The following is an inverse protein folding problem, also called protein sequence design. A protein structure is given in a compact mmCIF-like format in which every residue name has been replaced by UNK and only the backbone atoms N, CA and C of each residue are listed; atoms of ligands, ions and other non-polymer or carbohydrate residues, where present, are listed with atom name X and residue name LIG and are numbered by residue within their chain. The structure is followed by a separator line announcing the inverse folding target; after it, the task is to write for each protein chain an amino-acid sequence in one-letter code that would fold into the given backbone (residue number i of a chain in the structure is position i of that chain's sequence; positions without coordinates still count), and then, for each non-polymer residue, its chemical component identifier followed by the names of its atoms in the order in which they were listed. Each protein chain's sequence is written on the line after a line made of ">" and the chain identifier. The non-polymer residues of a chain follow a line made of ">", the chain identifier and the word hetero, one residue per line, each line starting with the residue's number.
data_IF_446896528540
#
_entry.id   IF_446896528540
#
_cell.length_a   1.000
_cell.length_b   1.000
_cell.length_c   1.000
_cell.angle_alpha   90.00
_cell.angle_beta   90.00
_cell.angle_gamma   90.00
#
_symmetry.space_group_name_H-M   'P 1'
#
loop_
_entity.id
_entity.type
_entity.pdbx_description
1 polymer ?
#
# COMPACT_ATOMS: atom_id res chain seq x y z
N UNK A 1 0.86 10.31 -9.39
CA UNK A 1 0.18 9.00 -8.99
C UNK A 1 -0.63 8.32 -9.59
N UNK A 2 -2.02 8.39 -9.95
CA UNK A 2 -3.17 7.85 -10.73
C UNK A 2 -2.46 7.15 -12.07
N UNK A 3 -2.12 7.80 -12.73
CA UNK A 3 -1.67 6.98 -14.07
C UNK A 3 -0.26 6.41 -14.00
N UNK A 4 0.53 6.34 -13.07
CA UNK A 4 1.72 5.57 -12.62
C UNK A 4 1.28 4.18 -12.21
N UNK A 5 -0.08 4.37 -11.33
CA UNK A 5 -0.57 3.06 -10.55
C UNK A 5 -1.66 2.11 -11.25
N UNK A 6 -1.80 2.76 -12.43
CA UNK A 6 -2.88 2.59 -13.58
C UNK A 6 -2.30 1.56 -14.49
N UNK A 7 -1.10 2.24 -14.98
CA UNK A 7 0.01 1.77 -15.95
C UNK A 7 0.64 0.38 -15.32
N UNK A 8 0.99 0.37 -13.83
CA UNK A 8 1.53 -0.70 -13.36
C UNK A 8 0.67 -1.86 -13.02
N UNK A 9 -0.54 -1.57 -12.50
CA UNK A 9 -1.59 -2.54 -12.27
C UNK A 9 -2.14 -3.11 -13.81
N UNK A 10 -1.38 -2.85 -14.82
CA UNK A 10 -1.54 -4.02 -15.88
C UNK A 10 -1.08 -5.10 -15.47
N UNK A 11 0.42 -4.65 -15.22
CA UNK A 11 1.14 -6.03 -14.94
C UNK A 11 1.09 -7.00 -13.67
N UNK A 12 0.32 -6.47 -12.89
CA UNK A 12 0.07 -7.13 -11.73
C UNK A 12 -1.40 -8.34 -12.33
N UNK A 13 -1.75 -7.41 -12.75
CA UNK A 13 -3.33 -8.33 -13.28
C UNK A 13 -3.01 -9.21 -13.97
N UNK A 14 -2.31 -9.01 -15.10
CA UNK A 14 -1.98 -10.02 -16.03
C UNK A 14 -0.92 -11.08 -15.55
N UNK A 15 -0.06 -10.70 -14.22
CA UNK A 15 0.86 -11.81 -13.62
C UNK A 15 0.05 -12.66 -12.44
N UNK A 16 -0.78 -12.26 -11.97
CA UNK A 16 -1.96 -12.49 -10.68
C UNK A 16 -2.64 -13.71 -11.65
N UNK A 17 -3.28 -13.62 -12.92
CA UNK A 17 -3.82 -14.66 -13.44
C UNK A 17 -2.77 -15.77 -14.15
N UNK A 18 -1.23 -15.56 -13.93
CA UNK A 18 -0.54 -16.30 -14.34
C UNK A 18 0.52 -17.14 -13.10
N UNK A 19 0.16 -16.62 -11.89
CA UNK A 19 0.48 -16.63 -10.47
C UNK A 19 1.76 -18.55 -10.50
N UNK A 20 0.92 -19.74 -11.14
CA UNK A 20 1.83 -20.52 -11.30
C UNK A 20 3.28 -20.59 -11.89
N UNK A 21 3.21 -19.96 -12.90
CA UNK A 21 4.47 -19.53 -13.54
C UNK A 21 5.51 -18.65 -12.96
N UNK A 22 5.14 -17.83 -11.83
CA UNK A 22 5.91 -16.75 -11.22
C UNK A 22 7.06 -17.92 -10.63
N UNK A 23 8.15 -16.62 -10.80
CA UNK A 23 9.74 -17.54 -10.13
C UNK A 23 9.26 -16.37 -8.84
N UNK A 24 10.06 -17.08 -7.72
CA UNK A 24 9.70 -16.45 -6.49
C UNK A 24 11.14 -16.83 -5.27
N UNK A 25 11.56 -15.49 -5.20
CA UNK A 25 13.05 -15.89 -3.81
C UNK A 25 12.39 -14.91 -2.91
N UNK A 26 12.80 -16.20 -1.26
CA UNK A 26 12.50 -15.67 -0.39
C UNK A 26 14.21 -14.66 0.05
N UNK A 27 13.23 -13.23 0.33
CA UNK A 27 14.11 -12.73 1.28
C UNK A 27 14.40 -12.68 2.74
N UNK A 28 13.44 -13.27 3.67
CA UNK A 28 13.75 -13.93 4.99
C UNK A 28 12.61 -14.80 5.06
N UNK A 29 12.62 -15.09 6.89
CA UNK A 29 11.12 -15.65 7.01
C UNK A 29 9.77 -16.12 6.39
N UNK A 30 9.65 -14.92 5.93
CA UNK A 30 8.52 -14.74 5.76
C UNK A 30 8.28 -13.52 4.47
N UNK A 31 9.28 -12.90 3.75
CA UNK A 31 9.55 -11.79 2.82
C UNK A 31 9.83 -12.62 1.74
N UNK A 32 8.73 -12.27 0.67
CA UNK A 32 9.03 -12.89 -0.67
C UNK A 32 8.68 -11.84 -2.08
N UNK A 33 9.73 -12.23 -2.73
CA UNK A 33 9.81 -11.22 -3.81
C UNK A 33 10.03 -12.23 -5.20
N UNK A 34 8.88 -11.50 -6.00
CA UNK A 34 8.54 -11.52 -7.43
C UNK A 34 9.58 -10.88 -8.75
N UNK A 35 9.44 -11.41 -9.67
CA UNK A 35 9.74 -10.80 -10.67
C UNK A 35 9.32 -9.55 -11.02
N UNK A 36 7.57 -9.48 -10.88
CA UNK A 36 6.73 -9.24 -10.91
C UNK A 36 6.71 -7.28 -9.68
N UNK A 37 6.90 -7.56 -8.87
CA UNK A 37 7.61 -6.52 -7.75
C UNK A 37 8.55 -5.63 -8.31
N UNK A 38 9.56 -6.24 -8.68
CA UNK A 38 10.33 -5.95 -9.48
C UNK A 38 10.24 -5.26 -10.61
N UNK A 39 9.53 -5.60 -11.16
CA UNK A 39 8.94 -5.18 -12.74
C UNK A 39 8.17 -4.16 -12.41
N UNK A 40 7.29 -3.97 -11.80
CA UNK A 40 5.79 -3.19 -10.88
C UNK A 40 7.09 -1.76 -10.30
N UNK A 41 7.64 -2.07 -9.99
CA UNK A 41 8.35 -0.64 -8.72
C UNK A 41 8.88 0.12 -9.90
N UNK A 42 9.82 -0.65 -10.70
CA UNK A 42 10.59 0.08 -12.09
C UNK A 42 9.53 0.90 -13.32
N UNK A 43 8.50 0.37 -13.07
CA UNK A 43 7.27 1.24 -14.01
C UNK A 43 7.10 2.09 -13.22
N UNK A 44 6.65 2.32 -12.11
CA UNK A 44 6.48 3.03 -10.95
C UNK A 44 7.52 4.25 -11.06
N UNK A 45 8.87 3.97 -10.70
CA UNK A 45 9.89 4.87 -10.98
C UNK A 45 9.72 5.61 -12.20
N UNK A 46 10.02 5.04 -13.07
CA UNK A 46 10.01 5.60 -14.81
C UNK A 46 8.65 6.51 -14.75
N UNK A 47 7.29 6.34 -14.90
CA UNK A 47 6.23 6.99 -14.54
C UNK A 47 6.10 8.21 -13.65
N UNK A 48 7.11 8.80 -12.15
CA UNK A 48 6.94 9.26 -11.44
C UNK A 48 7.89 10.11 -12.04
N UNK A 49 9.11 9.38 -12.41
CA UNK A 49 10.19 10.19 -12.95
C UNK A 49 9.66 11.35 -14.16
N UNK A 50 8.77 11.01 -14.87
CA UNK A 50 8.66 11.84 -16.26
C UNK A 50 8.19 13.32 -15.59
N UNK A 51 7.21 13.14 -14.36
CA UNK A 51 6.66 14.03 -13.99
C UNK A 51 7.57 15.07 -13.07
N UNK A 52 8.64 14.52 -12.19
CA UNK A 52 9.24 15.03 -11.22
C UNK A 52 10.64 14.19 -10.79
N UNK A 53 11.47 14.53 -12.41
CA UNK A 53 13.01 14.08 -12.60
C UNK A 53 13.60 14.08 -11.56
N UNK A 54 13.88 14.60 -10.55
CA UNK A 54 14.60 15.31 -9.91
C UNK A 54 14.41 14.81 -8.40
N UNK A 55 13.17 14.03 -8.09
CA UNK A 55 12.50 13.69 -6.24
C UNK A 55 13.35 12.51 -6.64
N UNK A 56 14.06 12.37 -5.02
CA UNK A 56 14.30 11.05 -4.94
C UNK A 56 13.48 9.82 -4.43
N UNK A 57 13.67 8.79 -3.80
CA UNK A 57 12.83 7.55 -4.04
C UNK A 57 13.30 6.98 -2.45
N UNK A 58 12.40 5.96 -1.73
CA UNK A 58 12.53 5.20 -0.77
C UNK A 58 11.68 3.74 -1.30
N UNK A 59 11.70 2.94 -1.78
CA UNK A 59 11.17 1.72 -2.55
C UNK A 59 11.67 0.36 -1.66
N UNK A 60 10.66 -0.43 -1.38
CA UNK A 60 11.15 -2.04 -1.00
C UNK A 60 11.68 -2.42 -1.42
N UNK A 61 11.50 -2.60 -3.05
CA UNK A 61 12.50 -3.43 -4.07
C UNK A 61 13.92 -3.21 -3.88
N UNK A 62 13.96 -1.68 -4.39
CA UNK A 62 15.44 -0.96 -4.47
C UNK A 62 16.19 -0.24 -3.85
N UNK A 63 15.41 -0.09 -2.28
CA UNK A 63 15.77 0.82 -1.38
C UNK A 63 15.71 2.28 -1.56
N UNK A 64 16.58 2.82 -1.04
CA UNK A 64 16.68 4.65 -1.41
C UNK A 64 17.50 5.00 -2.59
N UNK A 65 16.91 5.74 -3.83
CA UNK A 65 17.45 6.20 -4.69
C UNK A 65 17.27 7.86 -4.62
N UNK A 66 18.67 8.23 -4.56
CA UNK A 66 19.17 9.68 -4.32
C UNK A 66 19.61 10.43 -5.63
N UNK A 67 18.11 11.17 -5.91
CA UNK A 67 18.44 12.41 -6.92
C UNK A 67 18.83 13.72 -6.19
N UNK A 68 18.52 14.59 -7.30
CA UNK A 68 18.82 15.64 -7.26
C UNK A 68 18.46 16.65 -5.79
N UNK A 69 16.72 16.04 -6.12
CA UNK A 69 15.66 16.86 -5.01
C UNK A 69 15.98 16.09 -4.00
N UNK A 70 16.62 16.25 -2.62
CA UNK A 70 16.50 15.44 -1.40
C UNK A 70 15.50 15.59 -0.40
N UNK A 71 14.51 16.54 -0.57
CA UNK A 71 13.57 17.29 0.46
C UNK A 71 12.14 16.64 -0.28
N UNK A 72 12.00 16.40 -1.66
CA UNK A 72 11.02 15.24 -2.47
C UNK A 72 11.38 14.56 -2.17
N UNK A 73 10.61 13.55 -2.15
CA UNK A 73 10.42 11.72 -2.05
C UNK A 73 9.71 10.96 -2.32
N UNK A 74 9.56 10.14 -3.03
CA UNK A 74 8.71 9.11 -3.19
C UNK A 74 9.04 8.23 -2.51
N UNK A 75 7.81 7.36 -2.07
CA UNK A 75 7.63 6.30 -1.25
C UNK A 75 6.51 5.58 -1.55
N UNK A 76 7.63 3.91 -2.23
CA UNK A 76 6.83 3.11 -2.88
C UNK A 76 7.03 1.98 -2.34
N UNK A 77 5.92 1.29 -2.39
CA UNK A 77 5.33 -0.25 -2.48
C UNK A 77 4.99 -1.24 -3.35
N UNK A 78 5.27 -1.87 -4.11
CA UNK A 78 5.02 -2.38 -5.55
C UNK A 78 4.06 -2.96 -5.56
N UNK A 79 3.70 -3.83 -3.93
CA UNK A 79 2.92 -5.09 -4.10
C UNK A 79 2.99 -4.86 -2.66
N UNK A 80 1.89 -4.17 -2.15
CA UNK A 80 1.85 -4.41 -0.28
C UNK A 80 1.11 -5.35 -0.38
N UNK A 81 1.08 -6.65 0.20
CA UNK A 81 0.18 -8.50 0.29
C UNK A 81 1.08 -9.45 -0.77
N UNK A 82 2.38 -9.21 -1.21
CA UNK A 82 2.91 -10.16 -1.68
C UNK A 82 2.75 -11.28 -1.16
N UNK A 83 2.72 -12.10 -0.13
CA UNK A 83 2.05 -13.38 -0.02
C UNK A 83 0.69 -13.47 -0.20
N UNK A 84 -0.21 -12.81 0.18
CA UNK A 84 -1.52 -12.84 -0.60
C UNK A 84 -1.46 -12.95 -1.98
N UNK A 85 -0.59 -11.81 -3.00
CA UNK A 85 -0.47 -11.99 -4.50
C UNK A 85 -0.04 -13.28 -4.64
N UNK A 86 1.28 -13.59 -4.01
CA UNK A 86 1.59 -15.85 -4.32
C UNK A 86 0.89 -16.53 -4.22
N UNK A 87 -0.31 -16.49 -3.24
CA UNK A 87 -1.17 -17.49 -3.04
C UNK A 87 -2.43 -17.72 -3.70
N UNK A 88 -2.65 -16.48 -4.14
CA UNK A 88 -3.72 -16.36 -5.75
C UNK A 88 -5.12 -15.28 -4.43
N UNK A 89 -4.41 -14.82 -3.72
CA UNK A 89 -5.37 -14.54 -2.55
C UNK A 89 -5.84 -12.77 -3.23
N UNK A 90 -6.87 -12.16 -3.71
CA UNK A 90 -6.93 -11.02 -4.42
C UNK A 90 -7.06 -9.93 -3.16
N UNK A 91 -6.08 -9.49 -2.62
CA UNK A 91 -6.11 -9.01 -1.80
C UNK A 91 -4.61 -8.17 -1.06
N UNK A 92 -4.31 -7.20 -2.00
CA UNK A 92 -2.92 -6.34 -2.47
C UNK A 92 -3.52 -5.73 -2.94
N UNK A 93 -2.09 -4.44 -2.82
CA UNK A 93 -2.16 -3.29 -3.45
C UNK A 93 -0.62 -2.91 -3.67
N UNK A 94 -1.12 -1.50 -4.71
CA UNK A 94 0.13 -0.93 -4.89
C UNK A 94 -0.36 0.44 -4.12
N UNK A 95 0.93 0.98 -2.95
CA UNK A 95 1.37 2.08 -2.22
C UNK A 95 2.33 2.91 -2.74
N UNK A 96 1.53 4.85 -2.87
CA UNK A 96 2.51 5.55 -3.00
C UNK A 96 2.31 6.86 -2.83
N UNK A 97 3.15 7.24 -1.49
CA UNK A 97 3.04 8.44 -1.05
C UNK A 97 4.22 9.74 -1.51
N UNK A 98 4.06 10.73 -1.43
CA UNK A 98 5.11 12.06 -1.48
C UNK A 98 5.22 12.78 -0.30
N UNK A 99 6.56 12.20 -0.09
CA UNK A 99 7.08 13.23 0.85
C UNK A 99 7.64 14.90 0.66
N UNK A 100 7.45 15.80 1.34
CA UNK A 100 8.28 16.71 1.34
C UNK A 100 8.64 17.64 2.55
N UNK A 101 10.01 17.03 2.88
CA UNK A 101 10.89 17.35 4.30
C UNK A 101 10.62 16.11 4.98
N UNK A 102 9.56 16.38 6.09
CA UNK A 102 9.20 15.31 7.18
C UNK A 102 7.37 15.63 7.25
N UNK A 103 6.80 16.11 6.17
CA UNK A 103 5.10 16.22 6.03
C UNK A 103 5.30 15.28 4.55
N UNK A 104 3.97 14.57 4.96
CA UNK A 104 3.04 13.51 3.56
C UNK A 104 2.60 14.47 3.35
N UNK A 105 2.30 14.90 1.67
CA UNK A 105 1.55 15.98 1.05
C UNK A 105 0.48 14.94 0.01
N UNK A 106 1.02 13.53 -0.14
CA UNK A 106 -0.23 12.43 -1.05
C UNK A 106 -0.25 11.56 -0.23
N UNK A 107 -0.76 10.40 -0.98
CA UNK A 107 -0.63 9.34 -0.92
C UNK A 107 -2.05 8.61 -1.75
N UNK A 108 -1.53 7.79 -2.07
CA UNK A 108 -2.34 6.69 -3.14
C UNK A 108 -2.31 5.20 -2.85
N UNK A 109 -3.37 4.36 -2.93
CA UNK A 109 -3.51 2.96 -2.30
C UNK A 109 -4.24 2.47 -3.17
N UNK A 110 -3.59 1.64 -3.92
CA UNK A 110 -4.61 1.07 -5.31
C UNK A 110 -4.94 -0.56 -5.54
N UNK A 111 -6.65 -1.00 -5.16
CA UNK A 111 -6.36 -2.35 -5.61
C UNK A 111 -6.47 -2.61 -6.63
N UNK A 112 -5.92 -3.18 -7.49
CA UNK A 112 -5.92 -3.40 -9.05
C UNK A 112 -6.99 -4.41 -9.23
N UNK A 113 -7.56 -5.33 -8.62
CA UNK A 113 -8.39 -6.55 -8.94
C UNK A 113 -9.99 -5.95 -8.33
N UNK A 114 -9.91 -4.85 -7.30
CA UNK A 114 -11.46 -4.41 -6.74
C UNK A 114 -12.02 -2.94 -8.02
N UNK A 115 -10.43 -2.54 -8.29
CA UNK A 115 -10.60 -1.47 -8.77
C UNK A 115 -10.86 -0.52 -8.21
N UNK A 116 -9.88 -0.53 -6.72
CA UNK A 116 -10.41 0.73 -5.48
C UNK A 116 -9.40 1.80 -5.74
N UNK A 117 -8.98 2.81 -6.11
CA UNK A 117 -8.05 3.56 -5.88
C UNK A 117 -8.17 4.39 -4.69
N UNK A 118 -7.87 4.45 -3.95
CA UNK A 118 -8.11 5.40 -2.24
C UNK A 118 -6.59 6.26 -2.42
N UNK A 119 -7.08 7.51 -2.73
CA UNK A 119 -6.31 8.82 -2.74
C UNK A 119 -6.53 9.76 -1.82
N UNK A 120 -5.75 10.49 -1.34
CA UNK A 120 -5.44 11.44 -0.24
C UNK A 120 -4.30 12.69 -0.55
N UNK A 121 -4.68 13.85 0.00
CA UNK A 121 -3.73 15.41 -0.72
C UNK A 121 -3.77 15.89 1.15
N UNK A 122 -3.05 16.34 0.99
CA UNK A 122 -2.98 16.99 2.52
C UNK A 122 -3.61 18.31 2.31
N UNK A 123 -4.43 18.57 3.57
CA UNK A 123 -5.18 19.63 3.68
C UNK A 123 -7.15 19.18 2.50
N UNK A 124 -6.92 18.68 1.80
CA UNK A 124 -8.07 18.08 1.03
C UNK A 124 -8.80 16.97 1.05
N UNK A 125 -8.73 16.29 2.15
CA UNK A 125 -8.87 14.73 3.00
C UNK A 125 -9.05 13.67 1.51
N UNK A 126 -9.69 12.38 1.92
CA UNK A 126 -9.37 11.38 1.63
C UNK A 126 -10.28 10.74 0.43
N UNK A 127 -10.37 10.24 -0.35
CA UNK A 127 -11.37 9.79 -1.51
C UNK A 127 -11.07 8.28 -1.93
N UNK A 128 -12.22 7.12 -1.97
CA UNK A 128 -12.61 5.85 -2.79
C UNK A 128 -13.19 6.59 -4.76
N UNK A 129 -12.39 6.23 -5.12
CA UNK A 129 -12.89 6.63 -6.56
C UNK A 129 -13.74 7.87 -6.64
N UNK A 130 -13.13 8.76 -6.75
CA UNK A 130 -13.59 10.16 -6.72
C UNK A 130 -14.94 10.51 -5.38
N UNK A 131 -15.10 9.28 -4.35
CA UNK A 131 -16.15 9.51 -3.37
C UNK A 131 -15.32 9.83 -2.16
N UNK A 132 -15.71 10.72 -1.53
CA UNK A 132 -14.93 11.66 -0.24
C UNK A 132 -14.99 10.12 1.17
N UNK A 133 -14.04 9.87 1.32
CA UNK A 133 -14.41 8.66 2.72
C UNK A 133 -14.37 9.17 3.80
N UNK A 134 -15.52 8.37 4.68
CA UNK A 134 -15.85 8.74 5.95
C UNK A 134 -15.36 7.29 7.42
N UNK A 135 -14.70 7.39 8.18
CA UNK A 135 -14.42 6.80 9.28
C UNK A 135 -15.82 6.21 9.80
N UNK A 136 -16.07 5.01 10.53
CA UNK A 136 -16.80 4.49 10.80
C UNK A 136 -17.40 5.15 11.93
N UNK A 137 -18.92 5.02 12.68
CA UNK A 137 -19.27 5.77 13.48
C UNK A 137 -19.89 5.05 14.57
N UNK A 138 -19.24 3.84 14.93
CA UNK A 138 -19.55 2.90 15.84
C UNK A 138 -18.33 3.70 16.86
N UNK A 139 -19.33 2.96 18.42
CA UNK A 139 -19.42 3.63 19.56
C UNK A 139 -18.82 2.31 20.57
N UNK A 140 -19.23 1.28 20.36
CA UNK A 140 -19.03 0.16 21.48
C UNK A 140 -17.89 -0.83 20.66
N UNK A 141 -17.28 -1.09 21.82
CA UNK A 141 -15.94 -2.02 20.81
C UNK A 141 -16.58 -3.72 20.11
N UNK A 142 -17.39 -4.14 20.60
CA UNK A 142 -18.23 -5.45 20.68
C UNK A 142 -18.75 -5.09 18.93
N UNK A 143 -19.43 -4.02 18.69
CA UNK A 143 -19.24 -3.74 16.93
C UNK A 143 -18.39 -3.37 16.20
N UNK A 144 -16.96 -3.38 16.49
CA UNK A 144 -15.73 -2.78 16.11
C UNK A 144 -15.19 -4.10 15.69
N UNK A 145 -15.10 -3.64 14.21
CA UNK A 145 -13.57 -4.70 13.19
C UNK A 145 -12.50 -4.31 13.07
N UNK A 146 -11.36 -5.18 13.68
CA UNK A 146 -9.98 -4.62 13.92
C UNK A 146 -9.02 -5.11 13.38
N UNK A 147 -8.35 -4.84 12.13
CA UNK A 147 -7.23 -5.36 10.98
C UNK A 147 -5.99 -5.38 12.58
N UNK A 148 -5.06 -6.49 11.75
CA UNK A 148 -3.30 -6.55 12.34
C UNK A 148 -2.75 -7.71 11.66
N UNK A 149 -1.93 -7.60 11.49
CA UNK A 149 -0.61 -8.40 10.91
C UNK A 149 -0.05 -9.08 11.85
N UNK A 150 0.09 -8.31 13.44
CA UNK A 150 0.84 -9.29 14.31
C UNK A 150 0.94 -10.35 15.04
N UNK A 151 2.01 -10.91 14.92
CA UNK A 151 1.75 -12.35 15.80
C UNK A 151 2.13 -12.27 17.09
N UNK A 152 0.99 -13.01 17.82
CA UNK A 152 1.56 -13.15 19.68
C UNK A 152 0.27 -12.16 20.24
N UNK A 153 -0.04 -11.49 19.86
CA UNK A 153 -1.44 -10.68 21.05
C UNK A 153 -2.42 -11.06 20.43
N UNK A 154 -3.34 -12.20 21.30
CA UNK A 154 -4.66 -12.53 21.74
C UNK A 154 -5.44 -11.15 22.13
N UNK A 155 -6.28 -11.11 20.91
CA UNK A 155 -7.17 -10.05 21.58
C UNK A 155 -8.50 -10.67 21.70
N UNK A 156 -9.09 -11.41 22.67
CA UNK A 156 -9.52 -12.49 22.56
C UNK A 156 -11.68 -11.80 22.58
N UNK A 157 -11.35 -10.65 23.04
CA UNK A 157 -12.58 -9.74 23.11
C UNK A 157 -12.95 -8.75 22.01
N UNK A 158 -12.14 -8.96 21.26
CA UNK A 158 -12.79 -8.11 19.49
C UNK A 158 -12.38 -8.97 18.78
N UNK A 159 -13.49 -8.44 17.95
CA UNK A 159 -13.46 -8.76 16.14
C UNK A 159 -12.40 -8.59 15.17
N UNK A 160 -11.33 -9.63 14.80
CA UNK A 160 -10.44 -9.14 14.71
C UNK A 160 -10.37 -9.87 12.82
N UNK A 161 -9.39 -9.52 12.18
CA UNK A 161 -9.31 -9.90 10.78
C UNK A 161 -7.48 -10.24 10.57
N UNK A 162 -6.87 -10.55 9.86
CA UNK A 162 -5.57 -11.06 9.67
C UNK A 162 -5.53 -10.75 7.90
N UNK A 163 -5.27 -9.15 7.49
CA UNK A 163 -5.63 -9.04 5.58
C UNK A 163 -4.35 -9.58 4.96
N UNK A 164 -3.27 -9.59 5.71
CA UNK A 164 -2.05 -9.34 4.89
C UNK A 164 -1.53 -8.32 3.97
N UNK A 165 -2.16 -6.89 4.07
CA UNK A 165 -1.90 -6.07 3.31
C UNK A 165 -1.96 -4.83 4.06
N UNK A 166 -1.09 -3.50 4.76
CA UNK A 166 -1.05 -3.00 5.36
C UNK A 166 -1.78 -1.97 5.08
N UNK A 167 -1.11 -1.55 4.21
CA UNK A 167 -1.60 -0.55 3.04
C UNK A 167 -3.38 -0.64 2.66
N UNK A 168 -4.08 -1.64 2.50
CA UNK A 168 -5.19 -1.74 2.55
C UNK A 168 -6.03 -2.16 3.59
N UNK A 169 -5.68 -2.24 4.60
CA UNK A 169 -5.84 -2.08 6.14
C UNK A 169 -6.51 -0.84 6.69
N UNK A 170 -5.22 0.32 6.52
CA UNK A 170 -5.50 1.44 6.39
C UNK A 170 -6.28 2.20 5.85
N UNK A 171 -6.36 1.78 4.69
CA UNK A 171 -7.52 2.64 3.35
C UNK A 171 -8.76 2.10 3.71
N UNK A 172 -9.11 0.94 4.33
CA UNK A 172 -10.54 0.17 4.95
C UNK A 172 -10.55 1.09 6.27
N UNK A 173 -9.70 1.39 6.90
CA UNK A 173 -9.93 2.17 8.49
C UNK A 173 -10.33 3.78 7.78
N UNK A 174 -9.49 4.08 7.15
CA UNK A 174 -10.39 5.56 6.64
C UNK A 174 -11.91 5.44 5.76
N UNK A 175 -11.91 4.21 4.93
CA UNK A 175 -13.57 4.16 4.54
C UNK A 175 -14.43 3.49 5.59
N UNK A 176 -13.67 3.27 7.18
CA UNK A 176 -14.87 2.88 7.58
C UNK A 176 -15.03 1.12 7.37
N UNK A 177 -14.51 0.24 6.75
CA UNK A 177 -14.69 -0.79 6.82
C UNK A 177 -14.03 -1.65 8.08
N UNK A 178 -12.50 -0.61 8.21
CA UNK A 178 -12.48 -1.45 9.39
C UNK A 178 -12.75 -0.27 10.77
N UNK A 179 -12.51 -0.48 11.68
CA UNK A 179 -12.55 0.69 13.10
C UNK A 179 -11.07 0.94 13.55
N UNK A 180 -10.04 0.18 13.48
CA UNK A 180 -8.52 0.39 13.55
C UNK A 180 -8.13 -0.76 12.98
N UNK A 181 -6.39 -0.40 12.96
CA UNK A 181 -5.63 -1.32 12.21
C UNK A 181 -4.44 -1.15 13.60
N UNK A 182 -3.49 -2.22 13.85
CA UNK A 182 -2.01 -1.86 14.59
C UNK A 182 -1.53 -2.95 14.23
N UNK A 183 -0.03 -2.82 14.27
CA UNK A 183 1.00 -3.83 14.04
C UNK A 183 2.52 -3.43 14.49
N UNK A 184 3.24 -4.44 14.96
CA UNK A 184 4.56 -3.83 15.88
C UNK A 184 5.54 -3.06 14.90
N UNK A 185 5.80 -3.93 14.00
CA UNK A 185 6.90 -4.07 13.20
C UNK A 185 6.35 -3.63 11.29
N UNK A 186 6.88 -2.02 11.32
CA UNK A 186 5.96 -1.98 9.68
C UNK A 186 7.30 -1.08 9.11
N UNK A 187 7.06 -1.93 7.18
CA UNK A 187 8.05 -0.20 7.07
C UNK A 187 7.29 0.96 6.74
N UNK A 188 7.84 2.36 6.28
CA UNK A 188 7.58 3.07 5.57
C UNK A 188 6.61 2.92 4.60
N UNK A 189 6.89 2.20 3.66
CA UNK A 189 6.51 2.29 2.33
C UNK A 189 4.84 2.00 2.60
N UNK A 190 5.08 0.44 3.44
CA UNK A 190 3.44 -0.14 3.87
C UNK A 190 2.44 1.18 4.34
N UNK A 191 3.26 1.72 5.02
CA UNK A 191 2.44 2.57 5.96
C UNK A 191 2.02 4.38 5.40
N UNK A 192 2.95 4.84 4.39
CA UNK A 192 3.06 6.12 4.15
C UNK A 192 1.54 6.97 3.74
N UNK A 193 1.39 6.24 2.63
CA UNK A 193 0.39 6.57 1.90
C UNK A 193 -1.31 6.56 2.72
N UNK A 194 -1.37 5.30 3.46
CA UNK A 194 -2.39 5.09 4.09
C UNK A 194 -2.50 6.26 5.68
N UNK A 195 -1.77 6.39 6.21
CA UNK A 195 -1.50 7.71 7.20
C UNK A 195 -1.81 8.83 6.75
N UNK A 196 -1.84 9.28 5.90
CA UNK A 196 -3.09 10.52 5.09
C UNK A 196 -4.26 10.44 5.02
N UNK A 197 -4.52 9.88 5.18
CA UNK A 197 -6.13 8.97 4.88
C UNK A 197 -6.82 9.50 5.64
#
# INVERSE_FOLDING_TARGET
>A
MIKAAEKASKSIIRDFGEIENLQVSKKGPRDFVTKTDKHVEKILIEELSKTKKNYSFITEETGSIKNKDKENVWIIDPIDGTTNFLHGIPHFAISIALKSKDELLSGLIFDPIKDEMFFAEKDKGAFLNNQRLRVSKKNSLDECLFSSNHEGIKFSDLNMRYSGSAALDLAYVACGRFDGYFQNKINLWDIAAGTLM
#
